data_IF_016969742061
#
_entry.id   IF_016969742061
#
_cell.length_a   1.000
_cell.length_b   1.000
_cell.length_c   1.000
_cell.angle_alpha   90.00
_cell.angle_beta   90.00
_cell.angle_gamma   90.00
#
_symmetry.space_group_name_H-M   'P 1'
#
loop_
_entity.id
_entity.type
_entity.pdbx_description
1 polymer ?
#
# COMPACT_ATOMS: atom_id res chain seq x y z
N UNK A 1 3.23 14.24 30.47
CA UNK A 1 1.58 13.85 30.04
C UNK A 1 1.34 15.52 29.31
N UNK A 2 2.02 16.05 28.52
CA UNK A 2 1.23 17.15 27.54
C UNK A 2 1.85 16.85 26.22
N UNK A 3 1.42 16.05 25.46
CA UNK A 3 0.82 16.90 23.86
C UNK A 3 -0.42 15.69 22.87
N UNK A 4 -0.75 15.34 23.97
CA UNK A 4 -2.19 14.62 23.19
C UNK A 4 -2.67 15.58 22.47
N UNK A 5 -2.88 17.02 22.43
CA UNK A 5 -3.11 18.01 21.70
C UNK A 5 -2.88 18.02 20.14
N UNK A 6 -1.93 17.45 19.77
CA UNK A 6 -1.21 17.54 18.36
C UNK A 6 -1.95 16.69 17.83
N UNK A 7 -3.11 16.16 17.63
CA UNK A 7 -3.75 15.35 17.05
C UNK A 7 -3.85 16.06 15.68
N UNK A 8 -2.80 16.39 15.14
CA UNK A 8 -2.49 16.94 13.94
C UNK A 8 -3.43 15.51 12.75
N UNK A 9 -4.81 17.17 12.77
CA UNK A 9 -5.89 16.93 11.81
C UNK A 9 -5.24 15.86 10.30
N UNK A 10 -5.42 14.74 10.26
CA UNK A 10 -5.55 13.69 9.72
C UNK A 10 -5.40 13.72 8.09
N UNK A 11 -4.45 14.59 7.51
CA UNK A 11 -4.39 15.38 6.08
C UNK A 11 -5.07 14.25 5.19
N UNK A 12 -6.28 13.37 4.78
CA UNK A 12 -6.59 12.36 4.24
C UNK A 12 -6.30 12.66 2.65
N UNK A 13 -6.74 13.84 2.37
CA UNK A 13 -6.61 14.73 1.07
C UNK A 13 -4.60 14.30 0.67
N UNK A 14 -4.01 14.27 1.38
CA UNK A 14 -2.57 13.99 0.65
C UNK A 14 -2.28 12.48 0.94
N UNK A 15 -3.19 11.85 1.69
CA UNK A 15 -2.54 10.68 1.57
C UNK A 15 -3.55 10.04 0.51
N UNK A 16 -4.78 10.39 -0.14
CA UNK A 16 -5.27 10.21 -1.58
C UNK A 16 -4.56 10.71 -2.28
N UNK A 17 -4.00 12.04 -2.73
CA UNK A 17 -3.09 12.42 -3.83
C UNK A 17 -1.67 10.93 -3.95
N UNK A 18 -0.93 10.75 -2.58
CA UNK A 18 -0.35 9.33 -2.81
C UNK A 18 -0.52 8.23 -3.44
N UNK A 19 -1.93 7.90 -3.41
CA UNK A 19 -3.00 6.38 -3.50
C UNK A 19 -2.49 6.76 -5.07
N UNK A 20 -3.05 8.04 -5.61
CA UNK A 20 -3.33 8.32 -6.86
C UNK A 20 -1.78 8.45 -7.21
N UNK A 21 -0.95 8.69 -7.44
CA UNK A 21 0.63 8.62 -7.85
C UNK A 21 0.77 7.19 -7.68
N UNK A 22 0.39 6.45 -6.99
CA UNK A 22 0.86 5.50 -7.19
C UNK A 22 -0.10 4.79 -7.61
N UNK A 23 -1.15 4.65 -8.23
CA UNK A 23 -2.09 3.99 -9.16
C UNK A 23 -1.80 4.58 -10.84
N UNK A 24 -1.05 5.77 -10.72
CA UNK A 24 -0.19 6.01 -12.17
C UNK A 24 0.62 5.41 -12.55
N UNK A 25 1.68 5.25 -11.23
CA UNK A 25 3.06 4.54 -11.61
C UNK A 25 2.59 2.66 -12.13
N UNK A 26 1.65 2.45 -11.38
CA UNK A 26 1.19 1.15 -11.78
C UNK A 26 0.96 1.16 -13.14
N UNK A 27 0.02 1.46 -13.74
CA UNK A 27 -0.76 2.32 -14.54
C UNK A 27 0.59 2.34 -16.10
N UNK A 28 1.14 2.85 -15.18
CA UNK A 28 2.19 3.11 -16.44
C UNK A 28 3.31 2.05 -16.93
N UNK A 29 3.80 1.21 -15.46
CA UNK A 29 4.38 0.47 -15.49
C UNK A 29 3.62 -0.73 -16.23
N UNK A 30 2.44 -1.01 -15.75
CA UNK A 30 1.40 -2.12 -16.86
C UNK A 30 1.52 -1.67 -18.16
N UNK A 31 1.20 -0.45 -18.90
CA UNK A 31 1.53 -0.19 -20.32
C UNK A 31 2.69 -0.61 -20.78
N UNK A 32 3.50 -0.55 -20.31
CA UNK A 32 5.14 -0.31 -19.97
C UNK A 32 5.79 -1.94 -20.75
N UNK A 33 5.42 -2.82 -19.62
CA UNK A 33 5.97 -3.76 -19.43
C UNK A 33 5.16 -5.03 -20.17
N UNK A 34 4.16 -5.39 -19.74
CA UNK A 34 3.27 -6.42 -19.92
C UNK A 34 3.24 -7.45 -18.77
N UNK A 35 4.49 -7.09 -17.94
CA UNK A 35 4.85 -8.72 -17.09
C UNK A 35 4.50 -8.44 -15.62
N UNK A 36 3.51 -9.05 -14.83
CA UNK A 36 2.97 -8.88 -13.91
C UNK A 36 3.38 -8.50 -12.87
N UNK A 37 5.26 -9.46 -12.64
CA UNK A 37 5.73 -8.98 -11.82
C UNK A 37 6.34 -7.66 -11.52
N UNK A 38 6.90 -6.73 -12.90
CA UNK A 38 6.81 -5.27 -12.31
C UNK A 38 5.91 -4.84 -12.10
N UNK A 39 4.78 -4.99 -12.57
CA UNK A 39 3.36 -4.68 -11.91
C UNK A 39 2.97 -4.59 -10.58
N UNK A 40 3.30 -5.61 -9.83
CA UNK A 40 3.15 -5.99 -8.34
C UNK A 40 4.81 -5.08 -8.13
N UNK A 41 5.61 -5.35 -8.45
CA UNK A 41 6.68 -4.53 -7.91
C UNK A 41 6.77 -3.10 -7.85
N UNK A 42 5.96 -2.07 -8.81
CA UNK A 42 5.57 -0.95 -8.57
C UNK A 42 4.59 -0.68 -7.50
N UNK A 43 3.94 -1.29 -6.93
CA UNK A 43 2.69 -1.18 -6.00
C UNK A 43 3.46 -1.28 -4.76
N UNK A 44 4.62 -2.18 -4.68
CA UNK A 44 5.05 -2.54 -3.34
C UNK A 44 6.66 -1.45 -2.83
N UNK A 45 6.73 -0.87 -4.16
CA UNK A 45 7.88 0.01 -4.10
C UNK A 45 7.35 1.72 -4.02
N UNK A 46 6.16 1.83 -3.82
CA UNK A 46 5.49 2.56 -3.61
C UNK A 46 5.18 2.57 -1.92
N UNK A 47 4.83 1.53 -1.70
CA UNK A 47 4.42 1.22 -0.53
C UNK A 47 6.12 1.73 0.77
N UNK A 48 6.80 0.75 -0.40
CA UNK A 48 8.89 1.31 0.41
C UNK A 48 8.72 2.31 0.92
N UNK A 49 8.10 3.29 -0.11
CA UNK A 49 8.70 5.01 -0.25
C UNK A 49 7.74 5.63 0.81
N UNK A 50 6.79 5.27 0.93
CA UNK A 50 5.58 5.65 2.03
C UNK A 50 5.80 5.83 3.41
N UNK A 51 5.90 3.88 3.42
CA UNK A 51 6.92 3.65 4.41
C UNK A 51 8.03 3.91 5.38
N UNK A 52 9.22 4.57 4.28
CA UNK A 52 10.90 5.37 4.89
C UNK A 52 10.07 6.57 5.17
N UNK A 53 9.25 7.30 4.29
CA UNK A 53 8.86 8.69 4.65
C UNK A 53 7.85 8.65 5.95
N UNK A 54 7.20 7.47 6.29
CA UNK A 54 6.35 7.17 7.80
C UNK A 54 7.44 7.60 8.52
N UNK A 55 8.90 6.57 8.84
CA UNK A 55 9.60 6.27 9.45
C UNK A 55 10.50 6.83 9.88
N UNK A 56 10.94 8.18 8.34
CA UNK A 56 11.61 8.92 8.50
C UNK A 56 10.76 10.27 9.82
N UNK A 57 9.30 10.54 9.58
CA UNK A 57 8.80 11.47 9.93
C UNK A 57 8.11 11.31 11.82
N UNK A 58 8.71 9.88 12.03
CA UNK A 58 8.84 9.15 13.18
C UNK A 58 7.40 9.84 14.20
N UNK A 59 6.76 10.09 13.75
CA UNK A 59 5.40 10.98 13.90
C UNK A 59 4.07 9.88 13.96
N UNK A 60 3.97 8.66 14.07
CA UNK A 60 2.69 7.84 13.50
C UNK A 60 2.96 6.70 14.60
N UNK A 61 1.45 6.95 15.24
CA UNK A 61 0.88 5.46 15.78
C UNK A 61 1.01 3.76 15.06
N UNK A 62 1.30 3.18 15.50
CA UNK A 62 0.85 1.76 14.55
C UNK A 62 -0.16 1.60 13.78
N UNK A 63 -1.49 1.89 14.84
CA UNK A 63 -2.68 1.98 13.96
C UNK A 63 -2.91 2.84 12.97
N UNK A 64 -2.41 4.07 13.30
CA UNK A 64 -2.32 5.30 11.97
C UNK A 64 -1.88 4.35 10.56
N UNK A 65 -0.76 4.02 10.91
CA UNK A 65 0.56 3.89 9.94
C UNK A 65 -0.29 2.81 9.11
N UNK A 66 -0.78 1.71 10.00
CA UNK A 66 -1.45 0.62 9.32
C UNK A 66 -2.75 0.91 8.63
N UNK A 67 -3.50 2.19 8.82
CA UNK A 67 -4.65 2.36 8.25
C UNK A 67 -4.56 3.34 6.78
N UNK A 68 -3.34 4.00 6.90
CA UNK A 68 -2.78 4.96 5.72
C UNK A 68 -2.21 4.06 4.99
N UNK A 69 -1.39 2.92 5.32
CA UNK A 69 -0.69 1.85 4.58
C UNK A 69 -1.53 1.23 3.41
N UNK A 70 -2.58 0.89 4.05
CA UNK A 70 -3.57 -0.30 4.01
C UNK A 70 -4.77 0.67 2.41
N UNK A 71 -5.04 1.68 2.90
CA UNK A 71 -5.12 2.91 2.39
C UNK A 71 -5.06 3.47 1.17
N UNK A 72 -3.89 3.15 1.20
CA UNK A 72 -2.42 4.01 0.04
C UNK A 72 -2.27 2.48 -1.07
N UNK A 73 -2.31 1.58 -0.57
CA UNK A 73 -2.08 0.02 -1.33
C UNK A 73 -3.06 0.31 -2.25
N UNK A 74 -4.61 -0.25 -1.75
CA UNK A 74 -5.91 -0.64 -2.03
C UNK A 74 -5.97 0.56 -3.27
N UNK A 75 -5.75 1.51 -3.06
CA UNK A 75 -6.00 2.46 -4.03
C UNK A 75 -4.84 2.57 -5.51
N UNK A 76 -3.34 1.88 -4.83
CA UNK A 76 -2.22 1.88 -6.31
C UNK A 76 -2.30 0.51 -6.90
N UNK A 77 -3.13 -0.51 -5.93
CA UNK A 77 -3.39 -1.85 -6.67
C UNK A 77 -4.37 -1.91 -7.63
N UNK A 78 -5.61 -1.19 -7.50
CA UNK A 78 -7.06 -0.93 -8.50
C UNK A 78 -6.46 -1.17 -10.23
N UNK A 79 -5.55 -0.69 -10.34
CA UNK A 79 -4.76 -0.67 -11.85
C UNK A 79 -4.21 -2.69 -12.00
N UNK A 80 -3.27 -2.68 -11.16
CA UNK A 80 -2.64 -3.72 -10.93
C UNK A 80 -3.74 -5.08 -11.36
N UNK A 81 -4.82 -5.11 -10.77
CA UNK A 81 -6.17 -6.05 -9.99
C UNK A 81 -7.02 -5.89 -12.23
N UNK A 82 -6.93 -4.71 -12.33
CA UNK A 82 -7.74 -4.92 -13.70
C UNK A 82 -6.97 -5.34 -14.68
N UNK A 83 -5.50 -5.41 -14.83
CA UNK A 83 -4.52 -5.54 -15.94
C UNK A 83 -4.42 -7.11 -15.52
N UNK A 84 -4.02 -7.80 -14.74
CA UNK A 84 -3.54 -9.14 -13.84
C UNK A 84 -4.32 -10.37 -13.99
N UNK A 85 -5.88 -9.37 -13.37
CA UNK A 85 -7.15 -10.16 -13.10
C UNK A 85 -8.40 -10.52 -14.29
N UNK A 86 -8.16 -9.42 -14.93
CA UNK A 86 -9.35 -9.39 -15.83
C UNK A 86 -8.41 -10.33 -16.91
N UNK A 87 -7.81 -10.15 -17.28
CA UNK A 87 -7.57 -10.88 -18.98
C UNK A 87 -7.41 -12.45 -19.13
N UNK A 88 -7.53 -12.44 -17.48
CA UNK A 88 -6.81 -14.18 -17.76
C UNK A 88 -8.74 -15.24 -18.33
N UNK A 89 -8.32 -14.81 -19.51
CA UNK A 89 -10.08 -15.57 -20.05
C UNK A 89 -9.85 -16.97 -19.55
N UNK A 90 -8.38 -17.90 -19.94
CA UNK A 90 -7.99 -19.09 -19.85
C UNK A 90 -8.05 -19.82 -17.92
N UNK A 91 -8.58 -18.73 -16.80
CA UNK A 91 -7.82 -19.20 -15.90
C UNK A 91 -9.72 -19.83 -14.94
N UNK A 92 -9.35 -20.89 -14.59
CA UNK A 92 -10.28 -21.57 -13.99
C UNK A 92 -10.85 -21.01 -12.63
N UNK A 93 -12.06 -20.66 -12.43
CA UNK A 93 -12.85 -19.89 -11.31
C UNK A 93 -12.05 -19.99 -10.19
N UNK A 94 -11.52 -21.14 -9.82
CA UNK A 94 -10.54 -21.62 -8.62
C UNK A 94 -9.69 -20.73 -8.62
N UNK A 95 -8.59 -21.06 -9.71
CA UNK A 95 -7.18 -20.16 -9.52
C UNK A 95 -7.37 -18.69 -9.39
N UNK A 96 -8.72 -17.74 -10.15
CA UNK A 96 -9.00 -16.58 -9.79
C UNK A 96 -9.05 -16.28 -8.39
N UNK A 97 -9.99 -17.19 -7.53
CA UNK A 97 -10.37 -17.12 -5.66
C UNK A 97 -9.10 -17.41 -5.30
N UNK A 98 -8.21 -18.07 -5.89
CA UNK A 98 -6.67 -18.61 -4.90
C UNK A 98 -5.49 -17.56 -5.29
N UNK A 99 -6.02 -17.08 -6.73
CA UNK A 99 -4.88 -15.60 -6.46
C UNK A 99 -5.46 -14.42 -6.20
N UNK A 100 -6.84 -14.30 -5.97
CA UNK A 100 -7.23 -12.92 -5.59
C UNK A 100 -7.09 -13.15 -3.89
N UNK A 101 -7.02 -14.35 -3.00
CA UNK A 101 -6.82 -14.27 -1.59
C UNK A 101 -5.33 -14.72 -1.34
N UNK A 102 -4.66 -15.13 -1.96
CA UNK A 102 -2.77 -14.76 -2.16
C UNK A 102 -2.21 -13.22 -1.75
N UNK A 103 -2.79 -12.54 -3.16
CA UNK A 103 -2.83 -11.08 -3.09
C UNK A 103 -3.29 -10.31 -2.28
N UNK A 104 -4.63 -10.44 -1.94
CA UNK A 104 -4.98 -9.65 -0.53
C UNK A 104 -4.12 -10.03 0.71
N UNK A 105 -3.85 -11.65 0.68
CA UNK A 105 -2.83 -11.97 1.97
C UNK A 105 -1.70 -11.49 2.20
N UNK A 106 -1.24 -11.35 1.04
CA UNK A 106 0.03 -10.69 0.64
C UNK A 106 0.30 -9.34 1.04
N UNK A 107 -1.02 -8.48 0.84
CA UNK A 107 -0.76 -7.18 1.07
C UNK A 107 -1.06 -6.51 1.89
N UNK A 108 -2.22 -7.57 3.03
CA UNK A 108 -2.32 -7.23 4.58
C UNK A 108 -0.65 -7.38 5.05
N UNK A 109 0.09 -8.69 4.56
CA UNK A 109 1.20 -8.90 5.77
C UNK A 109 2.25 -8.22 5.34
N UNK A 110 2.37 -7.25 3.61
CA UNK A 110 3.40 -6.14 3.82
C UNK A 110 2.63 -5.25 4.47
N UNK A 111 1.54 -4.53 4.54
CA UNK A 111 1.04 -3.06 5.35
C UNK A 111 1.47 -3.94 6.52
N UNK A 112 1.45 -4.51 7.31
CA UNK A 112 1.45 -5.35 8.61
C UNK A 112 3.19 -4.77 8.95
N UNK A 113 3.71 -5.58 8.41
CA UNK A 113 5.39 -4.93 8.08
C UNK A 113 5.56 -3.65 8.08
N UNK A 114 5.30 -3.43 6.83
CA UNK A 114 5.37 -1.27 6.81
C UNK A 114 4.93 -0.94 7.92
N UNK A 115 3.55 -1.04 9.12
CA UNK A 115 3.35 -0.59 9.89
C UNK A 115 4.56 -0.87 10.81
N UNK A 116 5.00 -2.23 11.32
CA UNK A 116 5.56 -1.88 12.39
C UNK A 116 6.95 -1.19 12.00
N UNK A 117 7.95 -1.27 10.94
CA UNK A 117 9.15 -0.81 10.79
C UNK A 117 8.48 0.91 10.95
N UNK A 118 7.57 1.41 10.73
CA UNK A 118 6.80 2.72 10.77
C UNK A 118 6.88 3.09 12.11
N UNK A 119 6.44 1.95 12.94
CA UNK A 119 6.18 2.77 14.43
C UNK A 119 7.36 3.57 14.91
N UNK A 120 7.03 4.34 15.80
CA UNK A 120 7.87 4.96 17.02
C UNK A 120 8.60 4.15 18.06
N UNK A 121 9.88 4.00 18.59
CA UNK A 121 10.36 3.38 19.40
C UNK A 121 9.52 3.74 20.60
N UNK A 122 9.24 2.90 21.73
CA UNK A 122 8.70 3.19 23.24
C UNK A 122 9.72 4.21 23.85
N UNK A 123 11.02 4.55 23.62
CA UNK A 123 11.40 5.27 24.51
C UNK A 123 11.25 7.21 24.36
N UNK A 124 10.29 7.26 24.21
CA UNK A 124 10.02 8.73 23.76
C UNK A 124 8.44 8.66 24.92
N UNK A 125 8.04 7.79 26.04
CA UNK A 125 6.77 8.25 26.34
C UNK A 125 7.03 8.70 28.00
#
# INVERSE_FOLDING_TARGET
>A
MGNLFLREKENWLAWSIWGIIGAFVTLYVAMSTNASHFIAGSAMGMLVLLTWWMHQSKRFDFGRAFKVCCYVLSLSVLPAFMFVVVPSDDLNRFDLIFQGVTFTALSILACLICSWIARRPKQYY
#
